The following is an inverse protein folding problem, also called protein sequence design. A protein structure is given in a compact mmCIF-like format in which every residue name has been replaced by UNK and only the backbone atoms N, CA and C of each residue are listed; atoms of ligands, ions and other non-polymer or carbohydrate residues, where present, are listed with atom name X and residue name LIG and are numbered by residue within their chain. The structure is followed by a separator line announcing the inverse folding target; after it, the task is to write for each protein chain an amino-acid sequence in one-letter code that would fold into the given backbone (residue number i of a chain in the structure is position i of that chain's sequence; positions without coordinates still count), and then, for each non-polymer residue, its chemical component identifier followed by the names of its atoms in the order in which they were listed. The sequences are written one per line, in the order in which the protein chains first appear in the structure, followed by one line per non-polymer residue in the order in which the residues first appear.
data_IF_453654252410
#
_entry.id   IF_453654252410
#
_cell.length_a   1.000
_cell.length_b   1.000
_cell.length_c   1.000
_cell.angle_alpha   90.00
_cell.angle_beta   90.00
_cell.angle_gamma   90.00
#
_symmetry.space_group_name_H-M   'P 1'
#
loop_
_entity.id
_entity.type
_entity.pdbx_description
1 polymer ?
#
# COMPACT_ATOMS: atom_id res chain seq x y z
N UNK A 1 -0.90 107.13 -118.46
CA UNK A 1 -0.34 108.38 -119.48
C UNK A 1 0.96 108.03 -119.47
N UNK A 2 1.12 107.60 -120.58
CA UNK A 2 1.89 107.65 -122.09
C UNK A 2 3.45 107.53 -121.95
N UNK A 3 4.04 106.73 -122.59
CA UNK A 3 5.36 106.25 -123.34
C UNK A 3 6.11 105.02 -122.14
N UNK A 4 6.08 103.83 -122.93
CA UNK A 4 7.46 103.41 -123.08
C UNK A 4 7.13 102.23 -124.51
N UNK A 5 7.17 103.09 -125.71
CA UNK A 5 7.34 102.73 -126.93
C UNK A 5 8.67 102.68 -127.31
N UNK A 6 9.87 101.91 -127.07
CA UNK A 6 11.29 102.35 -127.24
C UNK A 6 11.44 100.63 -127.10
N UNK A 7 12.46 99.96 -128.03
CA UNK A 7 12.69 98.54 -128.03
C UNK A 7 14.45 98.39 -127.39
N UNK A 8 14.36 99.16 -126.70
CA UNK A 8 15.97 99.26 -126.10
C UNK A 8 15.58 99.27 -124.40
N UNK A 9 14.72 98.57 -124.13
CA UNK A 9 14.21 98.44 -122.30
C UNK A 9 13.26 97.36 -122.07
N UNK A 10 13.93 96.10 -122.51
CA UNK A 10 13.65 94.71 -121.74
C UNK A 10 13.10 94.52 -119.91
N UNK A 11 11.58 94.13 -119.81
CA UNK A 11 11.48 94.36 -118.46
C UNK A 11 12.36 92.75 -118.03
N UNK A 12 12.56 91.92 -118.53
CA UNK A 12 13.64 91.22 -118.13
C UNK A 12 14.89 91.71 -118.01
N UNK A 13 15.61 92.71 -118.34
CA UNK A 13 16.89 92.70 -118.24
C UNK A 13 16.54 93.54 -116.47
N UNK A 14 17.15 93.07 -115.45
CA UNK A 14 17.35 93.07 -114.19
C UNK A 14 18.70 93.72 -113.85
N UNK A 15 18.51 95.49 -113.79
CA UNK A 15 19.87 95.85 -113.80
C UNK A 15 20.19 96.31 -111.93
N UNK A 16 19.30 95.66 -111.43
CA UNK A 16 19.67 95.75 -110.10
C UNK A 16 20.56 94.26 -109.61
N UNK A 17 20.24 93.73 -110.58
CA UNK A 17 20.36 92.17 -110.41
C UNK A 17 21.80 91.75 -109.43
N UNK A 18 22.73 92.76 -109.34
CA UNK A 18 23.59 92.43 -108.30
C UNK A 18 23.80 93.62 -106.97
N UNK A 19 22.89 94.02 -107.07
CA UNK A 19 22.40 94.33 -105.81
C UNK A 19 21.24 93.34 -105.00
N UNK A 20 20.36 92.78 -105.76
CA UNK A 20 19.56 92.03 -105.88
C UNK A 20 20.54 90.02 -105.34
N UNK A 21 21.67 90.27 -105.80
CA UNK A 21 22.15 89.41 -105.81
C UNK A 21 23.01 89.31 -104.01
N UNK A 22 23.62 90.35 -103.99
CA UNK A 22 24.62 90.58 -102.26
C UNK A 22 23.51 90.97 -101.44
N UNK A 23 22.39 91.09 -101.76
CA UNK A 23 21.35 91.12 -100.58
C UNK A 23 20.66 89.60 -100.38
N UNK A 24 20.86 88.78 -101.01
CA UNK A 24 20.66 87.62 -101.33
C UNK A 24 21.39 86.62 -100.42
N UNK A 25 22.82 87.32 -100.86
CA UNK A 25 23.85 86.49 -99.76
C UNK A 25 23.79 86.70 -99.21
N UNK A 26 23.57 88.12 -98.81
CA UNK A 26 23.74 88.55 -97.00
C UNK A 26 22.63 87.72 -96.21
N UNK A 27 21.57 87.95 -96.81
CA UNK A 27 20.37 87.16 -96.15
C UNK A 27 20.47 85.61 -95.61
N UNK A 28 21.56 84.81 -96.87
CA UNK A 28 21.97 83.42 -97.00
C UNK A 28 23.13 82.87 -96.08
N UNK A 29 23.93 83.91 -95.58
CA UNK A 29 24.77 84.14 -94.91
C UNK A 29 24.47 84.30 -93.49
N UNK A 30 23.13 85.61 -93.16
CA UNK A 30 22.61 85.84 -91.83
C UNK A 30 21.69 84.45 -91.14
N UNK A 31 21.17 83.61 -92.27
CA UNK A 31 20.20 82.53 -92.20
C UNK A 31 21.44 81.10 -91.34
N UNK A 32 22.22 81.24 -92.39
CA UNK A 32 23.45 80.13 -91.94
C UNK A 32 24.09 80.12 -90.56
N UNK A 33 24.35 81.27 -90.37
CA UNK A 33 25.16 82.02 -89.42
C UNK A 33 24.40 81.70 -88.22
N UNK A 34 22.91 81.70 -88.08
CA UNK A 34 21.73 81.66 -87.39
C UNK A 34 21.37 80.33 -87.07
N UNK A 35 21.66 79.22 -88.35
CA UNK A 35 21.67 78.17 -87.98
C UNK A 35 22.39 77.59 -87.24
N UNK A 36 23.78 77.94 -87.65
CA UNK A 36 24.91 77.49 -86.85
C UNK A 36 24.64 77.44 -85.53
N UNK A 37 24.71 78.96 -84.86
CA UNK A 37 24.54 79.22 -84.02
C UNK A 37 23.07 78.33 -82.98
N UNK A 38 22.12 78.30 -83.38
CA UNK A 38 21.16 77.77 -82.63
C UNK A 38 21.47 75.61 -82.81
N UNK A 39 22.32 75.44 -83.56
CA UNK A 39 22.39 73.93 -83.44
C UNK A 39 23.69 73.85 -82.47
N UNK A 40 24.33 74.41 -82.81
CA UNK A 40 25.42 74.83 -81.67
C UNK A 40 24.97 74.90 -80.22
N UNK A 41 24.47 75.83 -79.99
CA UNK A 41 23.60 76.38 -78.79
C UNK A 41 22.60 74.45 -77.81
N UNK A 42 22.04 74.29 -78.72
CA UNK A 42 21.37 72.63 -78.84
C UNK A 42 22.27 71.62 -78.51
N UNK A 43 22.98 71.42 -79.28
CA UNK A 43 24.03 70.56 -79.02
C UNK A 43 24.79 70.79 -77.98
N UNK A 44 25.32 71.79 -77.39
CA UNK A 44 25.82 72.25 -76.25
C UNK A 44 24.52 72.14 -75.08
N UNK A 45 23.42 72.16 -75.18
CA UNK A 45 22.55 71.87 -74.28
C UNK A 45 22.17 70.59 -73.82
N UNK A 46 22.49 69.84 -74.96
CA UNK A 46 22.26 68.29 -75.07
C UNK A 46 23.02 67.57 -74.44
N UNK A 47 24.54 68.19 -74.73
CA UNK A 47 25.51 67.35 -73.90
C UNK A 47 25.62 68.14 -72.27
N UNK A 48 25.10 69.10 -72.09
CA UNK A 48 25.10 69.53 -70.55
C UNK A 48 24.06 68.87 -69.96
N UNK A 49 22.64 68.72 -70.31
CA UNK A 49 21.60 67.71 -70.26
C UNK A 49 22.18 65.92 -70.13
N UNK A 50 22.85 65.70 -71.09
CA UNK A 50 23.44 64.38 -71.18
C UNK A 50 24.89 63.91 -69.67
N UNK A 51 25.44 64.96 -69.59
CA UNK A 51 26.50 65.42 -68.30
C UNK A 51 25.34 65.12 -66.87
N UNK A 52 24.69 65.56 -66.77
CA UNK A 52 23.47 65.88 -65.77
C UNK A 52 23.25 64.70 -65.25
N UNK A 53 22.39 64.21 -66.42
CA UNK A 53 21.74 62.45 -66.67
C UNK A 53 23.23 61.54 -65.87
N UNK A 54 23.74 61.92 -66.77
CA UNK A 54 24.97 60.36 -66.47
C UNK A 54 25.66 61.17 -64.76
N UNK A 55 25.19 62.09 -64.32
CA UNK A 55 26.25 62.33 -62.80
C UNK A 55 24.66 62.03 -62.21
N UNK A 56 23.40 61.50 -62.52
CA UNK A 56 22.22 61.41 -61.53
C UNK A 56 22.70 59.93 -61.09
N UNK A 57 22.85 59.01 -62.43
CA UNK A 57 22.70 57.99 -62.58
C UNK A 57 24.14 57.51 -61.54
N UNK A 58 25.22 57.91 -61.57
CA UNK A 58 26.50 57.76 -61.00
C UNK A 58 25.69 58.10 -59.14
N UNK A 59 25.25 59.39 -59.10
CA UNK A 59 24.92 59.26 -57.63
C UNK A 59 23.68 58.28 -57.33
N UNK A 60 22.52 58.02 -58.00
CA UNK A 60 21.90 56.79 -57.46
C UNK A 60 22.43 55.44 -57.15
N UNK A 61 23.51 55.11 -58.39
CA UNK A 61 24.23 53.45 -57.96
C UNK A 61 25.23 53.79 -57.06
N UNK A 62 25.95 55.14 -57.01
CA UNK A 62 26.57 55.08 -55.17
C UNK A 62 25.57 54.80 -53.94
N UNK A 63 24.54 55.47 -54.06
CA UNK A 63 23.59 55.06 -53.03
C UNK A 63 22.80 53.96 -52.74
N UNK A 64 22.75 53.63 -54.04
CA UNK A 64 22.51 51.70 -54.24
C UNK A 64 23.55 50.81 -53.52
N UNK A 65 24.48 50.91 -53.62
CA UNK A 65 25.77 50.27 -53.25
C UNK A 65 25.60 50.90 -51.67
N UNK A 66 25.72 51.79 -51.22
CA UNK A 66 25.51 52.35 -49.74
C UNK A 66 24.29 51.78 -48.79
N UNK A 67 23.21 51.44 -49.47
CA UNK A 67 22.33 50.75 -48.73
C UNK A 67 22.31 49.77 -48.92
N UNK A 68 22.58 48.84 -50.03
CA UNK A 68 23.24 47.40 -49.75
C UNK A 68 24.14 47.00 -48.87
N UNK A 69 25.00 47.60 -48.56
CA UNK A 69 26.28 47.49 -47.51
C UNK A 69 25.39 47.70 -46.11
N UNK A 70 24.50 48.58 -46.01
CA UNK A 70 23.91 48.95 -44.80
C UNK A 70 22.88 47.75 -44.55
N UNK A 71 22.31 47.23 -45.27
CA UNK A 71 21.10 46.04 -45.55
C UNK A 71 21.80 45.07 -44.67
N UNK A 72 23.04 44.64 -45.61
CA UNK A 72 23.96 43.42 -45.42
C UNK A 72 24.48 43.50 -43.99
N UNK A 73 25.02 44.74 -43.54
CA UNK A 73 25.48 44.49 -42.50
C UNK A 73 24.38 44.82 -41.13
N UNK A 74 23.32 45.11 -41.01
CA UNK A 74 21.94 45.09 -39.97
C UNK A 74 21.82 43.48 -40.26
N UNK A 75 21.50 42.87 -41.32
CA UNK A 75 21.28 41.32 -41.23
C UNK A 75 22.24 40.84 -40.75
N UNK A 76 23.97 41.01 -40.76
CA UNK A 76 24.44 40.23 -39.96
C UNK A 76 24.66 40.54 -38.63
N UNK A 77 24.10 41.76 -38.37
CA UNK A 77 23.71 42.25 -36.85
C UNK A 77 22.80 41.36 -36.25
N UNK A 78 21.78 41.22 -37.01
CA UNK A 78 20.28 40.43 -36.42
C UNK A 78 20.88 39.00 -36.70
N UNK A 79 21.27 38.03 -37.32
CA UNK A 79 21.92 36.81 -37.11
C UNK A 79 22.87 36.96 -36.28
N UNK A 80 23.87 37.75 -35.53
CA UNK A 80 24.76 37.78 -34.45
C UNK A 80 24.01 37.88 -33.41
N UNK A 81 22.95 38.02 -33.15
CA UNK A 81 21.93 38.72 -32.11
C UNK A 81 20.80 37.21 -31.99
N UNK A 82 20.33 37.07 -33.17
CA UNK A 82 19.75 35.35 -32.80
C UNK A 82 20.43 34.46 -32.63
N UNK A 83 21.83 34.21 -33.14
CA UNK A 83 23.00 33.28 -32.85
C UNK A 83 22.92 32.98 -31.00
N UNK A 84 23.06 34.53 -30.69
CA UNK A 84 23.73 34.50 -29.06
C UNK A 84 22.06 34.45 -28.44
N UNK A 85 20.77 34.69 -28.96
CA UNK A 85 19.93 34.38 -28.04
C UNK A 85 19.49 32.62 -28.42
N UNK A 86 19.58 32.33 -29.28
CA UNK A 86 19.83 30.78 -29.49
C UNK A 86 20.24 29.82 -28.58
N UNK A 87 21.46 30.64 -27.98
CA UNK A 87 22.96 29.68 -28.03
C UNK A 87 22.32 29.93 -26.22
N UNK A 88 22.13 31.18 -25.74
CA UNK A 88 21.77 31.15 -24.35
C UNK A 88 20.11 30.59 -23.95
N UNK A 89 19.59 30.40 -24.55
CA UNK A 89 18.61 29.45 -24.90
C UNK A 89 18.65 28.24 -24.94
N UNK A 90 19.27 27.82 -25.49
CA UNK A 90 19.86 26.43 -25.20
C UNK A 90 20.55 25.94 -23.83
N UNK A 91 21.41 26.63 -23.67
CA UNK A 91 22.18 26.99 -22.26
C UNK A 91 20.91 26.52 -20.97
N UNK A 92 19.89 28.14 -20.76
CA UNK A 92 18.70 27.64 -19.70
C UNK A 92 17.88 26.39 -20.13
N UNK A 93 17.84 26.02 -21.38
CA UNK A 93 17.14 25.03 -21.48
C UNK A 93 17.92 23.35 -20.93
N UNK A 94 19.17 23.44 -20.85
CA UNK A 94 20.00 21.77 -20.30
C UNK A 94 20.25 22.50 -18.99
N UNK A 95 20.34 23.70 -18.52
CA UNK A 95 20.32 23.58 -16.80
C UNK A 95 18.77 23.30 -16.62
N UNK A 96 17.76 23.77 -17.12
CA UNK A 96 16.08 23.40 -16.92
C UNK A 96 16.40 21.83 -16.37
N UNK A 97 16.28 21.03 -17.82
CA UNK A 97 16.65 19.52 -17.53
C UNK A 97 17.37 19.22 -16.55
N UNK A 98 18.53 19.33 -16.10
CA UNK A 98 19.64 19.15 -15.20
C UNK A 98 18.76 18.97 -13.91
N UNK A 99 18.04 20.32 -13.47
CA UNK A 99 17.19 20.83 -12.23
C UNK A 99 16.02 19.91 -12.06
N UNK A 100 15.71 19.61 -13.46
CA UNK A 100 14.61 18.63 -13.21
C UNK A 100 14.84 16.94 -13.19
N UNK A 101 15.83 16.35 -13.82
CA UNK A 101 16.38 15.22 -13.06
C UNK A 101 17.27 15.37 -12.01
N UNK A 102 18.05 16.06 -11.69
CA UNK A 102 17.87 15.98 -10.28
C UNK A 102 16.64 16.12 -9.03
N UNK A 103 15.52 16.80 -9.35
CA UNK A 103 14.24 16.73 -8.93
C UNK A 103 13.94 15.16 -8.68
N UNK A 104 14.02 14.94 -10.06
CA UNK A 104 13.02 13.56 -9.95
C UNK A 104 14.31 12.26 -9.53
N UNK A 105 15.30 12.55 -9.39
CA UNK A 105 16.01 11.79 -8.38
C UNK A 105 15.65 11.84 -6.90
N UNK A 106 15.63 13.31 -6.36
CA UNK A 106 15.28 13.55 -5.04
C UNK A 106 14.35 12.92 -4.64
N UNK A 107 13.20 12.72 -5.76
CA UNK A 107 11.62 12.47 -5.69
C UNK A 107 11.59 11.14 -5.33
N UNK A 108 12.32 10.50 -6.36
CA UNK A 108 12.66 8.84 -6.85
C UNK A 108 13.40 8.31 -5.40
N UNK A 109 14.52 9.03 -4.80
CA UNK A 109 15.09 8.95 -3.53
C UNK A 109 14.32 9.17 -2.16
N UNK A 110 13.34 9.68 -2.43
CA UNK A 110 12.02 9.68 -1.15
C UNK A 110 11.49 8.40 -1.23
N UNK A 111 10.46 8.84 -2.03
CA UNK A 111 9.46 7.63 -2.48
C UNK A 111 10.26 6.15 -1.55
N UNK A 112 11.81 5.83 -2.13
CA UNK A 112 12.30 4.80 -1.77
C UNK A 112 12.60 4.91 -0.63
N UNK A 113 13.26 5.42 0.16
CA UNK A 113 13.37 6.03 1.09
C UNK A 113 12.12 5.55 2.15
N UNK A 114 10.84 6.39 2.19
CA UNK A 114 9.93 6.12 2.80
C UNK A 114 9.15 5.05 2.48
N UNK A 115 9.53 4.08 1.50
CA UNK A 115 8.62 2.96 1.14
C UNK A 115 9.61 1.69 2.08
N UNK A 116 10.61 2.00 2.13
CA UNK A 116 11.79 1.06 3.43
C UNK A 116 11.65 1.23 4.61
N UNK A 117 11.38 2.80 4.68
CA UNK A 117 10.79 3.00 6.35
C UNK A 117 9.56 3.10 7.03
N UNK A 118 8.80 2.48 6.23
CA UNK A 118 7.17 2.66 5.90
C UNK A 118 6.87 1.45 7.25
N UNK A 119 5.68 1.55 7.51
CA UNK A 119 5.13 0.63 8.09
C UNK A 119 4.97 -0.93 7.40
N UNK A 120 4.57 -0.78 6.10
CA UNK A 120 4.59 -2.06 5.20
C UNK A 120 5.75 -3.07 5.48
N UNK A 121 6.69 -2.23 4.61
CA UNK A 121 8.23 -3.22 4.94
C UNK A 121 9.10 -3.57 5.76
N UNK A 122 8.58 -2.57 7.03
CA UNK A 122 9.73 -2.97 8.45
C UNK A 122 8.27 -3.91 9.38
N UNK A 123 7.32 -4.19 9.06
CA UNK A 123 6.15 -4.87 9.21
C UNK A 123 5.95 -4.49 10.77
N UNK A 124 5.79 -3.10 11.19
CA UNK A 124 6.13 -2.95 12.58
C UNK A 124 4.95 -3.23 13.15
N UNK A 125 4.83 -3.53 14.22
CA UNK A 125 4.12 -4.47 15.28
C UNK A 125 3.11 -3.35 15.81
N UNK A 126 3.29 -1.96 16.09
CA UNK A 126 2.30 -1.09 16.83
C UNK A 126 1.34 -0.26 16.18
N UNK A 127 1.46 -0.70 14.37
CA UNK A 127 0.25 -0.40 14.00
C UNK A 127 -1.46 -1.34 14.02
N UNK A 128 -1.18 -2.27 14.62
CA UNK A 128 -1.70 -3.20 15.34
C UNK A 128 -2.30 -2.82 16.40
N UNK A 129 -2.47 -1.95 17.18
CA UNK A 129 -2.66 -1.55 18.27
C UNK A 129 -4.11 -0.37 17.42
N UNK A 130 -4.83 -0.34 18.05
CA UNK A 130 -6.26 0.55 18.18
C UNK A 130 -6.33 1.75 18.95
N UNK A 131 -6.82 2.50 17.96
CA UNK A 131 -6.98 4.19 18.82
C UNK A 131 -8.32 4.29 19.66
N UNK A 132 -9.23 2.88 19.83
CA UNK A 132 -10.36 2.68 20.40
C UNK A 132 -9.93 2.63 22.17
N UNK A 133 -8.62 1.99 21.86
CA UNK A 133 -8.49 1.90 23.40
C UNK A 133 -7.01 0.90 23.43
N UNK A 134 -6.65 0.56 25.17
CA UNK A 134 -5.46 0.29 25.75
C UNK A 134 -5.65 -1.36 25.09
N UNK A 135 -4.67 -1.94 24.68
CA UNK A 135 -4.94 -3.67 24.86
C UNK A 135 -6.05 -3.73 23.48
N UNK A 136 -6.85 -3.00 23.34
CA UNK A 136 -7.32 -2.95 21.69
C UNK A 136 -6.55 -3.51 20.24
N UNK A 137 -6.36 -4.75 19.64
CA UNK A 137 -5.95 -4.97 18.86
C UNK A 137 -6.78 -5.12 17.27
N UNK A 138 -5.93 -3.94 15.86
CA UNK A 138 -7.19 -4.32 14.89
C UNK A 138 -6.77 -5.55 14.30
N UNK A 139 -7.97 -6.35 14.20
CA UNK A 139 -7.97 -7.62 13.43
C UNK A 139 -7.33 -7.91 12.52
N UNK A 140 -6.96 -7.27 11.62
CA UNK A 140 -6.70 -7.27 10.15
C UNK A 140 -5.08 -7.15 9.76
N UNK A 141 -4.73 -6.08 10.92
CA UNK A 141 -2.97 -5.94 11.43
C UNK A 141 -2.50 -6.82 12.27
N UNK A 142 -3.33 -7.56 13.08
CA UNK A 142 -2.41 -8.29 14.21
C UNK A 142 -1.65 -9.51 13.47
N UNK A 143 -0.18 -9.35 13.68
CA UNK A 143 0.95 -9.93 13.42
C UNK A 143 1.85 -10.96 14.17
N UNK A 144 0.41 -11.71 15.40
CA UNK A 144 0.67 -12.05 16.42
C UNK A 144 1.45 -11.44 17.24
N UNK A 145 1.64 -12.59 18.57
CA UNK A 145 2.02 -12.00 20.00
C UNK A 145 3.38 -11.81 19.83
N UNK A 146 3.68 -10.61 21.18
CA UNK A 146 5.19 -10.20 21.53
C UNK A 146 6.39 -10.89 21.64
N UNK A 147 7.23 -10.76 21.89
CA UNK A 147 8.27 -11.88 22.20
C UNK A 147 8.08 -12.02 23.59
N UNK A 148 7.81 -10.75 24.45
CA UNK A 148 7.08 -10.49 26.05
C UNK A 148 6.40 -11.42 26.33
N UNK A 149 5.54 -11.31 25.56
CA UNK A 149 3.96 -12.05 25.60
C UNK A 149 4.29 -13.56 25.81
N UNK A 150 4.80 -13.81 24.93
CA UNK A 150 5.27 -15.55 24.89
C UNK A 150 6.10 -15.34 25.82
N UNK A 151 6.75 -14.94 26.16
CA UNK A 151 7.79 -15.44 27.48
C UNK A 151 7.16 -15.53 29.03
N UNK A 152 6.39 -14.14 29.05
CA UNK A 152 4.93 -14.51 29.96
C UNK A 152 4.42 -15.90 29.94
N UNK A 153 3.68 -16.45 28.81
CA UNK A 153 2.89 -17.40 28.52
C UNK A 153 3.78 -18.57 28.79
N UNK A 154 5.02 -19.10 28.56
CA UNK A 154 6.20 -20.10 28.82
C UNK A 154 6.06 -19.65 30.44
N UNK A 155 6.47 -19.37 30.89
CA UNK A 155 6.58 -18.77 32.26
C UNK A 155 5.58 -19.46 33.02
N UNK A 156 4.42 -19.02 32.91
CA UNK A 156 3.17 -19.33 33.47
C UNK A 156 3.09 -20.78 33.31
N UNK A 157 3.34 -21.14 31.95
CA UNK A 157 3.01 -22.98 31.92
C UNK A 157 4.03 -24.09 33.08
N UNK A 158 5.19 -23.14 32.98
CA UNK A 158 6.47 -23.55 33.57
C UNK A 158 5.69 -23.58 35.45
N UNK A 159 5.42 -22.54 35.65
CA UNK A 159 4.79 -22.57 37.22
C UNK A 159 3.41 -23.59 36.44
N UNK A 160 2.64 -23.37 36.14
CA UNK A 160 1.46 -24.38 35.98
C UNK A 160 2.00 -26.18 35.99
N UNK A 161 2.94 -26.50 35.45
CA UNK A 161 3.34 -27.64 35.68
C UNK A 161 4.27 -27.89 37.19
N UNK A 162 4.79 -27.06 37.58
CA UNK A 162 5.21 -27.30 39.22
C UNK A 162 4.02 -27.63 40.09
N UNK A 163 2.97 -26.74 39.92
CA UNK A 163 1.47 -26.56 40.61
C UNK A 163 0.97 -28.02 40.48
N UNK A 164 0.85 -28.33 39.37
CA UNK A 164 0.21 -29.50 39.22
C UNK A 164 1.22 -31.32 39.26
N UNK A 165 2.16 -30.63 39.63
CA UNK A 165 3.20 -31.64 40.46
C UNK A 165 3.07 -31.62 41.82
N UNK A 166 2.88 -30.53 42.30
CA UNK A 166 2.59 -30.82 43.72
C UNK A 166 1.17 -31.36 44.44
N UNK A 167 0.00 -30.39 43.08
CA UNK A 167 -1.24 -31.05 43.46
C UNK A 167 -0.92 -32.99 43.45
N UNK A 168 -0.44 -33.77 42.45
CA UNK A 168 -0.13 -34.98 42.06
C UNK A 168 0.09 -35.50 43.52
N UNK A 169 1.78 -34.82 44.17
CA UNK A 169 2.49 -35.60 45.46
C UNK A 169 1.10 -35.15 46.74
N UNK A 170 0.56 -34.63 46.10
CA UNK A 170 -0.32 -34.20 47.97
C UNK A 170 -1.56 -35.31 47.79
N UNK A 171 -1.89 -34.99 46.48
CA UNK A 171 -3.29 -36.60 46.05
C UNK A 171 -2.50 -37.76 46.79
N UNK A 172 -1.84 -38.35 45.92
CA UNK A 172 -0.59 -39.58 46.38
C UNK A 172 -0.74 -39.68 47.99
N UNK A 173 -0.24 -38.44 48.71
CA UNK A 173 -0.29 -38.32 49.98
C UNK A 173 -1.83 -39.17 50.83
N UNK A 174 -2.74 -38.31 50.31
CA UNK A 174 -3.76 -38.58 50.69
C UNK A 174 -4.47 -40.34 50.65
N UNK A 175 -4.35 -40.35 49.25
CA UNK A 175 -4.88 -41.72 48.73
C UNK A 175 -4.09 -42.72 49.84
N UNK A 176 -2.58 -42.51 50.10
CA UNK A 176 -2.02 -43.69 50.89
C UNK A 176 -2.38 -43.57 52.44
N UNK A 177 -2.93 -42.22 52.92
CA UNK A 177 -3.63 -42.20 54.33
C UNK A 177 -4.45 -42.79 54.09
N UNK A 178 -5.37 -42.61 52.99
CA UNK A 178 -6.95 -42.95 53.03
C UNK A 178 -6.91 -44.68 53.42
N UNK A 179 -5.74 -45.17 52.14
CA UNK A 179 -5.64 -46.72 52.08
C UNK A 179 -5.37 -47.27 53.57
N UNK A 180 -4.54 -46.64 54.50
CA UNK A 180 -4.11 -47.05 55.92
C UNK A 180 -5.17 -47.00 57.05
N UNK A 181 -6.22 -45.81 56.45
CA UNK A 181 -7.43 -46.07 57.17
C UNK A 181 -8.52 -47.01 56.94
N UNK A 182 -8.90 -47.21 55.76
CA UNK A 182 -9.14 -48.48 55.13
C UNK A 182 -8.79 -49.83 55.53
N UNK A 183 -7.21 -50.16 55.42
CA UNK A 183 -6.93 -51.33 56.24
C UNK A 183 -6.97 -51.13 57.61
N UNK A 184 -6.80 -50.21 58.57
CA UNK A 184 -7.23 -50.05 59.86
C UNK A 184 -8.65 -50.44 60.09
N UNK A 185 -9.82 -49.99 59.46
CA UNK A 185 -11.63 -49.98 59.82
C UNK A 185 -11.41 -51.77 59.27
N UNK A 186 -11.02 -52.41 58.21
CA UNK A 186 -10.99 -53.68 58.10
C UNK A 186 -10.31 -54.60 59.03
N UNK A 187 -9.34 -54.77 59.88
CA UNK A 187 -8.45 -55.15 60.48
C UNK A 187 -9.29 -54.99 62.07
N UNK A 188 -10.12 -53.70 62.31
CA UNK A 188 -10.95 -53.49 63.67
C UNK A 188 -11.81 -54.47 63.33
N UNK A 189 -13.07 -54.39 61.93
CA UNK A 189 -13.49 -54.97 61.60
C UNK A 189 -14.09 -56.56 61.57
N UNK A 190 -12.81 -57.25 61.53
CA UNK A 190 -12.09 -58.61 61.70
C UNK A 190 -12.27 -59.16 62.89
N UNK A 191 -11.66 -58.12 63.65
CA UNK A 191 -11.33 -58.10 65.51
C UNK A 191 -12.37 -58.57 65.73
N UNK A 192 -13.56 -57.66 65.28
CA UNK A 192 -15.01 -57.54 66.26
C UNK A 192 -15.87 -58.21 65.82
N UNK A 193 -15.54 -58.83 64.58
CA UNK A 193 -16.06 -60.40 64.03
C UNK A 193 -15.36 -61.66 65.01
N UNK A 194 -14.51 -61.89 65.04
CA UNK A 194 -14.10 -62.80 65.84
C UNK A 194 -14.85 -62.78 67.20
N UNK A 195 -14.48 -61.35 67.86
CA UNK A 195 -14.87 -61.50 69.12
C UNK A 195 -16.72 -61.68 69.10
N UNK A 196 -17.57 -61.45 68.35
CA UNK A 196 -18.98 -61.74 67.88
C UNK A 196 -19.20 -62.91 68.39
N UNK A 197 -18.20 -63.91 67.04
CA UNK A 197 -18.19 -65.57 66.98
C UNK A 197 -17.92 -66.29 68.20
N UNK A 198 -16.99 -65.53 68.58
CA UNK A 198 -16.48 -66.14 70.24
C UNK A 198 -17.72 -66.15 71.55
N UNK A 199 -18.40 -64.82 71.21
CA UNK A 199 -19.62 -64.82 71.95
C UNK A 199 -20.77 -66.05 71.84
N UNK A 200 -20.79 -65.57 70.34
CA UNK A 200 -21.43 -66.82 69.80
C UNK A 200 -21.73 -68.66 70.19
N UNK A 201 -20.51 -68.55 70.41
CA UNK A 201 -20.30 -69.84 70.49
C UNK A 201 -20.36 -70.12 72.19
N UNK A 202 -20.45 -68.88 73.00
CA UNK A 202 -20.46 -69.35 74.18
C UNK A 202 -21.79 -69.32 74.45
N UNK A 203 -23.08 -68.61 73.84
CA UNK A 203 -24.17 -68.53 73.72
C UNK A 203 -24.68 -69.97 73.51
N UNK A 204 -23.84 -70.84 72.55
CA UNK A 204 -24.58 -72.00 71.95
C UNK A 204 -24.11 -72.74 72.96
N UNK A 205 -22.66 -72.61 73.41
CA UNK A 205 -22.49 -74.10 74.58
C UNK A 205 -23.87 -73.79 75.41
N UNK A 206 -23.83 -73.08 76.11
CA UNK A 206 -25.31 -72.78 77.31
C UNK A 206 -26.35 -73.05 76.52
N UNK A 207 -26.70 -72.77 75.01
CA UNK A 207 -27.60 -73.57 74.75
C UNK A 207 -27.71 -74.63 75.37
N UNK A 208 -26.78 -75.58 74.13
CA UNK A 208 -26.90 -77.05 74.17
C UNK A 208 -26.72 -77.78 75.68
N UNK A 209 -26.07 -76.93 76.74
CA UNK A 209 -26.23 -77.39 78.17
C UNK A 209 -27.07 -77.45 78.56
N UNK A 210 -28.24 -76.48 78.68
CA UNK A 210 -29.27 -76.05 78.67
C UNK A 210 -30.65 -77.32 78.17
N UNK A 211 -30.27 -77.58 76.68
CA UNK A 211 -31.35 -78.47 75.88
C UNK A 211 -30.81 -79.94 76.61
N UNK A 212 -29.26 -80.27 77.37
CA UNK A 212 -28.89 -81.91 77.68
C UNK A 212 -29.93 -81.58 78.72
N UNK A 213 -30.25 -80.53 79.77
CA UNK A 213 -30.79 -80.63 80.92
C UNK A 213 -32.30 -80.74 80.55
N UNK A 214 -32.83 -80.20 79.98
CA UNK A 214 -34.08 -80.51 79.67
C UNK A 214 -34.08 -81.74 79.09
N UNK A 215 -33.59 -82.45 77.90
CA UNK A 215 -33.59 -83.41 77.24
C UNK A 215 -33.56 -84.53 78.49
N UNK A 216 -32.83 -84.61 79.63
CA UNK A 216 -32.62 -85.34 80.95
C UNK A 216 -33.83 -85.56 81.57
N UNK A 217 -34.38 -84.01 82.14
CA UNK A 217 -35.34 -83.92 82.84
C UNK A 217 -36.91 -84.41 81.90
N UNK A 218 -37.03 -84.60 80.53
CA UNK A 218 -37.98 -84.92 79.61
C UNK A 218 -37.60 -86.57 80.03
N UNK A 219 -36.82 -87.39 80.16
CA UNK A 219 -36.74 -88.28 79.74
C UNK A 219 -36.82 -88.71 81.32
N UNK A 220 -36.07 -88.58 82.16
CA UNK A 220 -36.81 -89.25 84.01
C UNK A 220 -38.34 -88.50 84.09
N UNK A 221 -38.46 -87.62 83.31
CA UNK A 221 -40.17 -87.89 83.52
C UNK A 221 -41.03 -88.79 83.10
N UNK A 222 -40.40 -88.64 81.46
CA UNK A 222 -41.58 -90.11 81.23
C UNK A 222 -40.78 -91.00 81.56
N UNK A 223 -39.59 -91.64 81.95
CA UNK A 223 -39.70 -92.84 82.95
C UNK A 223 -40.68 -92.85 83.80
N UNK A 224 -40.78 -91.95 85.15
CA UNK A 224 -41.58 -91.70 86.17
C UNK A 224 -42.94 -92.15 85.20
N UNK A 225 -43.47 -91.74 84.21
CA UNK A 225 -45.20 -91.39 83.77
C UNK A 225 -45.40 -93.02 83.45
N UNK A 226 -44.28 -93.39 82.63
CA UNK A 226 -44.20 -95.01 81.72
C UNK A 226 -44.11 -96.18 83.76
N UNK A 227 -43.14 -95.81 84.44
CA UNK A 227 -43.53 -96.57 85.40
C UNK A 227 -43.80 -96.34 86.69
N UNK A 228 -44.70 -95.30 87.17
CA UNK A 228 -45.29 -95.09 88.26
C UNK A 228 -46.93 -94.77 87.71
N UNK A 229 -46.95 -94.07 86.84
CA UNK A 229 -48.30 -93.60 86.53
C UNK A 229 -48.98 -94.48 85.57
N UNK A 230 -48.47 -95.47 84.69
CA UNK A 230 -48.76 -96.44 83.54
C UNK A 230 -48.98 -97.41 84.04
N UNK A 231 -48.05 -98.24 84.92
CA UNK A 231 -48.57 -99.02 85.68
C UNK A 231 -49.87 -99.04 86.46
N UNK A 232 -51.25 -99.87 85.91
CA UNK A 232 -51.80 -100.20 86.67
C UNK A 232 -51.75 -101.40 87.18
N UNK A 233 -51.33 -101.35 88.82
CA UNK A 233 -51.48 -102.36 89.73
C UNK A 233 -52.87 -102.70 90.21
N UNK A 234 -53.94 -103.52 90.10
CA UNK A 234 -54.89 -103.60 91.04
C UNK A 234 -55.01 -103.24 92.19
N UNK A 235 -55.67 -102.78 92.80
CA UNK A 235 -55.53 -102.12 94.50
C UNK A 235 -56.08 -103.59 95.27
N UNK A 236 -55.87 -104.11 96.07
CA UNK A 236 -56.65 -104.58 96.67
C UNK A 236 -58.33 -105.36 96.55
N UNK A 237 -58.73 -103.98 96.39
CA UNK A 237 -60.30 -103.74 96.33
C UNK A 237 -60.79 -104.39 95.31
N UNK A 238 -59.72 -104.60 94.23
CA UNK A 238 -60.18 -105.58 93.22
C UNK A 238 -59.70 -107.07 92.84
N UNK A 239 -59.04 -107.21 93.82
CA UNK A 239 -59.08 -108.95 94.44
C UNK A 239 -60.22 -109.17 95.35
N UNK A 240 -60.76 -108.56 96.25
CA UNK A 240 -61.75 -108.90 96.89
C UNK A 240 -63.16 -108.90 95.83
N UNK A 241 -63.35 -108.94 94.97
CA UNK A 241 -64.61 -108.64 94.62
C UNK A 241 -64.70 -110.44 93.55
N UNK A 242 -63.67 -111.15 93.35
CA UNK A 242 -64.08 -112.35 93.29
C UNK A 242 -64.37 -113.19 94.77
N UNK A 243 -65.06 -114.33 94.13
CA UNK A 243 -65.73 -115.63 95.04
C UNK A 243 -66.46 -115.29 96.31
N UNK A 244 -67.05 -114.01 95.92
CA UNK A 244 -67.79 -113.62 97.32
C UNK A 244 -69.11 -114.12 97.10
N UNK A 245 -69.37 -114.97 96.48
CA UNK A 245 -70.83 -115.28 96.16
C UNK A 245 -70.65 -116.98 95.87
N UNK A 246 -71.63 -117.91 96.55
CA UNK A 246 -71.59 -119.11 96.33
C UNK A 246 -72.83 -119.69 94.97
N UNK A 247 -72.36 -120.50 94.04
CA UNK A 247 -72.96 -121.77 93.02
C UNK A 247 -72.60 -122.63 92.80
#
# INVERSE_FOLDING_TARGET
MMMALCAYRFAGEDLASEKRWKAQQEQCRSWLEQQITERRAADSDKRAAQKAYDEAVLARDKLACELERMEQECQRRINEANLRFNKALVEEQVLQRRLDEAKELEDKQAEIYNHVTGDMLTENPDVANSNLGPGRKIQYLYKGMSTEERENVRREQLRQIVENEAKRQAQARLETEWQEMVIGIDKHCVLQEREIMRKQRELDKKILEQNKQLAKEQTTKQEYMERVVFTNVPTEAYYDQFNTTTR
#
